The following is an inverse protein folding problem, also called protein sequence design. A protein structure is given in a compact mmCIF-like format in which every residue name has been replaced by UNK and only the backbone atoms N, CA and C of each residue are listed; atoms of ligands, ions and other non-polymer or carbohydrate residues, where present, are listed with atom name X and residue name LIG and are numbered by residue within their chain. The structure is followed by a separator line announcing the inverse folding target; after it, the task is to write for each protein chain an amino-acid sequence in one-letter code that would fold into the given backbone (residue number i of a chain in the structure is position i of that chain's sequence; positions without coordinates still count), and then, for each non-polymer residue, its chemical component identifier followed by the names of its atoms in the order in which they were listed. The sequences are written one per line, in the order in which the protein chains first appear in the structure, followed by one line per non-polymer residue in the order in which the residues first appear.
data_IF_532559298896
#
_entry.id   IF_532559298896
#
_cell.length_a   1.000
_cell.length_b   1.000
_cell.length_c   1.000
_cell.angle_alpha   90.00
_cell.angle_beta   90.00
_cell.angle_gamma   90.00
#
_symmetry.space_group_name_H-M   'P 1'
#
loop_
_entity.id
_entity.type
_entity.pdbx_description
1 polymer ?
#
# COMPACT_ATOMS: atom_id res chain seq x y z
N UNK A 1 -8.84 -1.03 8.38
CA UNK A 1 -7.94 0.34 9.74
C UNK A 1 -6.87 -0.77 10.56
N UNK A 2 -6.08 -0.25 10.84
CA UNK A 2 -4.82 -0.63 11.63
C UNK A 2 -5.81 -1.85 12.80
N UNK A 3 -6.71 -1.40 13.47
CA UNK A 3 -7.15 -2.74 14.40
C UNK A 3 -8.39 -3.85 13.29
N UNK A 4 -7.42 -4.45 12.59
CA UNK A 4 -8.23 -5.34 11.97
C UNK A 4 -8.91 -6.61 12.44
N UNK A 5 -8.79 -6.79 14.09
CA UNK A 5 -9.68 -7.59 14.77
C UNK A 5 -10.87 -6.80 15.15
N UNK A 6 -10.79 -5.44 15.16
CA UNK A 6 -11.86 -4.93 15.48
C UNK A 6 -13.43 -4.71 14.27
N UNK A 7 -13.20 -5.78 13.07
CA UNK A 7 -14.38 -5.06 12.08
C UNK A 7 -15.31 -5.89 12.59
N UNK A 8 -16.63 -4.92 11.65
CA UNK A 8 -17.92 -5.38 11.95
C UNK A 8 -18.35 -6.13 11.11
N UNK A 9 -18.07 -6.63 10.30
CA UNK A 9 -18.54 -7.20 8.63
C UNK A 9 -18.98 -8.24 9.22
N UNK A 10 -20.17 -9.11 9.07
CA UNK A 10 -20.32 -10.41 9.76
C UNK A 10 -20.34 -11.49 8.41
N UNK A 11 -20.47 -12.26 8.65
CA UNK A 11 -20.85 -13.76 8.02
C UNK A 11 -21.70 -14.74 8.22
N UNK A 12 -22.77 -14.71 8.51
CA UNK A 12 -23.42 -15.79 9.68
C UNK A 12 -23.86 -16.97 9.06
N UNK A 13 -24.02 -18.24 9.53
CA UNK A 13 -24.39 -19.42 8.92
C UNK A 13 -25.78 -19.51 8.75
N UNK A 14 -26.34 -19.79 7.36
CA UNK A 14 -28.12 -19.61 7.50
C UNK A 14 -28.06 -20.88 6.06
N UNK A 15 -28.41 -22.48 6.90
CA UNK A 15 -28.47 -23.27 5.81
C UNK A 15 -27.11 -23.87 5.18
N UNK A 16 -27.26 -23.54 3.88
CA UNK A 16 -26.26 -23.80 3.03
C UNK A 16 -25.54 -22.56 2.44
N UNK A 17 -26.01 -21.31 2.92
CA UNK A 17 -25.35 -20.05 2.70
C UNK A 17 -24.64 -19.48 3.96
N UNK A 18 -23.24 -18.65 3.81
CA UNK A 18 -23.78 -17.78 5.07
C UNK A 18 -24.55 -16.27 4.51
N UNK A 19 -25.14 -15.81 4.99
CA UNK A 19 -25.54 -14.46 5.64
C UNK A 19 -24.91 -13.27 5.59
N UNK A 20 -23.97 -12.65 4.87
CA UNK A 20 -22.71 -11.54 4.55
C UNK A 20 -23.61 -9.99 4.75
N UNK A 21 -23.18 -9.47 5.91
CA UNK A 21 -23.97 -8.34 6.32
C UNK A 21 -22.04 -7.15 6.43
N UNK A 22 -22.07 -5.83 6.30
CA UNK A 22 -22.05 -4.48 6.51
C UNK A 22 -20.84 -4.04 5.57
N UNK A 23 -20.03 -2.76 5.90
CA UNK A 23 -19.31 -2.43 5.02
C UNK A 23 -17.78 -2.42 5.10
N UNK A 24 -17.23 -1.87 3.85
CA UNK A 24 -15.84 -1.74 3.51
C UNK A 24 -15.78 -0.92 3.00
N UNK A 25 -14.33 0.13 3.94
CA UNK A 25 -13.88 1.40 3.19
C UNK A 25 -12.63 1.26 2.55
N UNK A 26 -12.31 1.99 1.62
CA UNK A 26 -10.77 2.20 1.53
C UNK A 26 -10.88 0.90 0.19
N UNK A 27 -11.58 0.43 -0.46
CA UNK A 27 -11.49 -1.14 -1.15
C UNK A 27 -10.30 -0.28 -2.82
N UNK A 28 -9.38 -0.70 -2.52
CA UNK A 28 -8.41 -0.69 -4.01
C UNK A 28 -9.35 -1.32 -4.92
N UNK A 29 -9.37 -0.62 -6.10
CA UNK A 29 -10.54 -1.04 -7.44
C UNK A 29 -11.94 -1.54 -6.64
N UNK A 30 -12.37 -0.88 -5.90
CA UNK A 30 -13.96 -1.32 -5.36
C UNK A 30 -14.94 -0.65 -6.13
N UNK A 31 -14.79 0.30 -6.93
CA UNK A 31 -15.79 0.67 -8.46
C UNK A 31 -15.67 -0.53 -9.62
N UNK A 32 -14.46 -0.66 -9.23
CA UNK A 32 -14.28 -1.81 -10.99
C UNK A 32 -14.77 -3.04 -10.25
N UNK A 33 -14.05 -3.52 -9.50
CA UNK A 33 -13.91 -5.15 -9.34
C UNK A 33 -15.18 -5.86 -9.18
N UNK A 34 -15.52 -6.79 -10.53
CA UNK A 34 -16.65 -7.56 -10.52
C UNK A 34 -16.68 -8.86 -8.97
N UNK A 35 -14.79 -9.21 -8.33
CA UNK A 35 -15.07 -10.27 -7.52
C UNK A 35 -13.99 -9.62 -6.12
N UNK A 36 -14.26 -10.22 -4.99
CA UNK A 36 -14.17 -8.97 -3.90
C UNK A 36 -13.92 -10.58 -2.62
N UNK A 37 -12.57 -10.57 -2.19
CA UNK A 37 -12.38 -11.21 -0.97
C UNK A 37 -12.38 -10.35 0.60
N UNK A 38 -13.69 -10.97 1.04
CA UNK A 38 -13.80 -10.19 2.03
C UNK A 38 -14.01 -10.42 3.42
N UNK A 39 -13.18 -9.75 3.75
CA UNK A 39 -12.39 -10.26 5.35
C UNK A 39 -14.12 -10.01 6.48
N UNK A 40 -14.61 -11.41 7.10
CA UNK A 40 -15.82 -11.15 7.93
C UNK A 40 -15.76 -11.91 9.00
N UNK A 41 -16.54 -11.93 9.92
CA UNK A 41 -16.25 -12.59 11.36
C UNK A 41 -17.92 -13.36 11.10
N UNK A 42 -16.95 -14.88 10.88
CA UNK A 42 -18.40 -15.80 11.17
C UNK A 42 -18.41 -15.84 12.50
N UNK A 43 -17.36 -16.27 13.31
CA UNK A 43 -18.01 -16.64 14.82
C UNK A 43 -17.60 -14.66 15.64
N UNK A 44 -18.26 -13.77 16.08
CA UNK A 44 -18.35 -12.41 16.38
C UNK A 44 -17.49 -12.41 17.77
N UNK A 45 -18.06 -13.64 18.68
CA UNK A 45 -17.81 -13.61 19.58
C UNK A 45 -15.93 -14.04 19.80
N UNK A 46 -15.34 -14.76 19.32
CA UNK A 46 -14.30 -14.77 19.15
C UNK A 46 -13.12 -14.57 18.89
N UNK A 47 -13.41 -12.83 18.75
CA UNK A 47 -12.77 -11.90 17.96
C UNK A 47 -11.93 -12.07 16.79
N UNK A 48 -10.41 -12.21 16.89
CA UNK A 48 -9.58 -12.52 15.22
C UNK A 48 -9.47 -13.77 14.92
N UNK A 49 -10.21 -14.54 16.26
CA UNK A 49 -10.00 -16.19 15.59
C UNK A 49 -11.79 -16.46 14.90
N UNK A 50 -12.28 -15.01 14.87
CA UNK A 50 -13.79 -15.54 14.24
C UNK A 50 -14.20 -15.25 12.93
N UNK A 51 -12.29 -14.83 12.33
CA UNK A 51 -12.41 -13.80 11.16
C UNK A 51 -12.09 -15.47 9.78
N UNK A 52 -13.29 -14.70 8.70
CA UNK A 52 -12.86 -15.74 7.68
C UNK A 52 -12.88 -14.80 6.11
N UNK A 53 -12.42 -15.51 5.34
CA UNK A 53 -12.60 -14.62 3.63
C UNK A 53 -13.19 -15.61 3.19
N UNK A 54 -14.34 -14.64 2.46
CA UNK A 54 -15.23 -15.22 1.61
C UNK A 54 -15.15 -14.29 0.20
N UNK A 55 -14.95 -14.97 -1.13
CA UNK A 55 -15.02 -15.06 -2.40
C UNK A 55 -16.30 -14.31 -2.93
N UNK A 56 -16.48 -12.98 -2.95
CA UNK A 56 -18.14 -12.89 -3.37
C UNK A 56 -17.90 -11.83 -4.33
N UNK A 57 -19.30 -12.48 -5.17
CA UNK A 57 -19.17 -11.44 -6.79
C UNK A 57 -20.31 -10.20 -6.50
N UNK A 58 -19.73 -9.19 -6.90
CA UNK A 58 -20.35 -7.94 -7.20
C UNK A 58 -21.43 -7.51 -7.54
N UNK A 59 -22.10 -8.65 -8.14
CA UNK A 59 -22.99 -8.65 -8.85
C UNK A 59 -23.97 -9.44 -8.37
N UNK A 60 -23.99 -10.11 -7.00
CA UNK A 60 -25.10 -10.61 -6.16
C UNK A 60 -26.03 -10.22 -5.61
N UNK A 61 -27.28 -9.97 -5.49
CA UNK A 61 -28.15 -9.16 -4.61
C UNK A 61 -27.68 -8.82 -3.37
N UNK A 62 -27.83 -7.70 -2.91
CA UNK A 62 -27.31 -6.85 -1.47
C UNK A 62 -26.03 -6.68 -1.85
N UNK A 63 -25.01 -6.80 -2.38
CA UNK A 63 -24.01 -6.22 -3.21
C UNK A 63 -24.42 -5.02 -3.65
N UNK A 64 -23.64 -3.86 -3.37
CA UNK A 64 -23.44 -2.23 -3.46
C UNK A 64 -22.10 -1.77 -3.57
N UNK A 65 -22.01 -0.50 -4.39
CA UNK A 65 -20.90 0.01 -4.68
C UNK A 65 -21.57 1.49 -4.39
N UNK A 66 -20.45 1.67 -3.02
CA UNK A 66 -20.79 3.44 -2.62
C UNK A 66 -19.94 4.42 -3.12
N UNK A 67 -19.10 5.43 -2.61
CA UNK A 67 -18.74 6.97 -2.81
C UNK A 67 -17.42 6.14 -3.68
N UNK A 68 -16.83 6.27 -5.02
CA UNK A 68 -15.85 6.52 -5.37
C UNK A 68 -15.00 7.81 -5.03
N UNK A 69 -13.84 7.38 -3.72
CA UNK A 69 -13.50 8.45 -2.90
C UNK A 69 -12.53 9.21 -3.59
N UNK A 70 -12.43 10.70 -2.96
CA UNK A 70 -10.94 11.37 -3.97
C UNK A 70 -10.10 11.62 -3.62
N UNK A 71 -9.08 11.00 -4.00
CA UNK A 71 -7.91 11.02 -3.10
C UNK A 71 -7.00 12.06 -3.76
N UNK A 72 -5.93 12.35 -2.90
CA UNK A 72 -4.79 13.44 -3.62
C UNK A 72 -4.30 12.95 -4.35
N UNK A 73 -3.36 12.02 -4.05
CA UNK A 73 -2.77 11.20 -5.51
C UNK A 73 -3.55 9.52 -5.74
N UNK A 74 -3.06 9.28 -6.27
CA UNK A 74 -3.19 7.72 -7.09
C UNK A 74 -4.35 7.91 -8.00
N UNK A 75 -5.19 8.59 -8.43
CA UNK A 75 -6.32 9.31 -9.00
C UNK A 75 -6.43 8.02 -10.31
N UNK A 76 -5.17 7.16 -10.86
CA UNK A 76 -5.46 6.38 -11.70
C UNK A 76 -6.24 4.67 -11.31
N UNK A 77 -6.19 4.58 -9.84
CA UNK A 77 -6.43 4.18 -8.95
C UNK A 77 -7.69 4.22 -8.54
N UNK A 78 -8.87 3.51 -8.69
CA UNK A 78 -9.98 3.72 -7.65
C UNK A 78 -10.00 3.24 -6.48
N UNK A 79 -10.31 4.15 -5.34
CA UNK A 79 -11.00 3.16 -4.14
C UNK A 79 -12.22 3.76 -3.50
N UNK A 80 -12.76 2.48 -3.48
CA UNK A 80 -14.48 2.71 -3.19
C UNK A 80 -15.13 2.12 -1.61
N UNK A 81 -16.15 2.55 -1.25
CA UNK A 81 -16.80 1.75 -0.21
C UNK A 81 -17.62 0.38 -1.00
N UNK A 82 -17.69 -0.61 -0.19
CA UNK A 82 -18.34 -1.20 -0.81
C UNK A 82 -19.60 -1.75 0.46
N UNK A 83 -21.00 -2.18 -0.07
CA UNK A 83 -21.84 -2.61 1.36
C UNK A 83 -22.61 -3.95 0.97
N UNK A 84 -22.78 -4.74 2.31
CA UNK A 84 -23.15 -6.17 1.48
C UNK A 84 -24.43 -5.91 2.31
N UNK A 85 -25.52 -6.16 2.08
CA UNK A 85 -27.08 -6.13 2.84
C UNK A 85 -27.38 -7.35 2.95
N UNK A 86 -27.41 -8.30 3.48
CA UNK A 86 -28.07 -9.60 3.52
C UNK A 86 -28.01 -10.78 2.47
N UNK A 87 -26.43 -10.53 1.90
CA UNK A 87 -26.11 -11.35 0.80
C UNK A 87 -25.85 -12.61 1.38
N UNK A 88 -26.67 -13.72 0.48
CA UNK A 88 -26.49 -15.20 0.51
C UNK A 88 -25.46 -15.25 -0.45
N UNK A 89 -24.09 -16.14 0.31
CA UNK A 89 -22.88 -16.47 -0.06
C UNK A 89 -22.83 -17.86 0.10
N UNK A 90 -22.78 -18.58 -1.16
CA UNK A 90 -22.90 -19.74 -0.52
C UNK A 90 -21.46 -20.29 -0.17
N UNK A 91 -21.45 -21.63 1.07
CA UNK A 91 -20.91 -22.44 1.88
C UNK A 91 -19.14 -22.69 1.17
N UNK A 92 -19.37 -22.76 -0.02
CA UNK A 92 -17.90 -23.17 -1.25
C UNK A 92 -17.23 -22.21 -1.65
N UNK A 93 -17.62 -20.71 -1.18
CA UNK A 93 -17.33 -19.53 -1.80
C UNK A 93 -16.29 -19.22 -0.39
N UNK A 94 -16.43 -19.85 0.59
CA UNK A 94 -15.16 -19.94 1.38
C UNK A 94 -13.61 -20.22 1.12
N UNK A 95 -13.01 -18.87 1.49
CA UNK A 95 -11.32 -18.94 0.74
C UNK A 95 -10.39 -19.48 1.98
N UNK A 96 -10.54 -21.08 1.88
CA UNK A 96 -9.60 -21.76 3.18
C UNK A 96 -10.76 -21.99 3.88
N UNK A 97 -9.68 -22.37 5.57
CA UNK A 97 -11.11 -22.68 6.25
C UNK A 97 -11.57 -21.70 7.16
N UNK A 98 -13.08 -22.00 7.93
CA UNK A 98 -13.54 -21.22 8.33
C UNK A 98 -12.78 -21.02 9.89
N UNK A 99 -13.07 -19.43 10.21
CA UNK A 99 -12.28 -19.00 11.37
C UNK A 99 -10.81 -18.91 11.08
N UNK A 100 -10.18 -19.14 10.02
CA UNK A 100 -8.67 -19.57 10.20
C UNK A 100 -8.71 -18.46 9.36
N UNK A 101 -9.00 -17.58 8.79
CA UNK A 101 -9.04 -16.18 7.75
C UNK A 101 -7.85 -14.72 8.49
N UNK A 102 -7.56 -14.37 9.92
CA UNK A 102 -6.79 -14.16 10.28
C UNK A 102 -5.78 -14.63 10.22
N UNK A 103 -4.82 -15.87 10.33
CA UNK A 103 -3.88 -16.34 10.02
C UNK A 103 -3.36 -16.42 8.55
N UNK A 104 -4.25 -16.70 8.10
CA UNK A 104 -3.67 -16.41 5.96
C UNK A 104 -3.65 -15.08 5.70
N UNK A 105 -4.47 -13.96 6.26
CA UNK A 105 -3.86 -12.66 6.30
C UNK A 105 -2.57 -12.61 7.20
N UNK A 106 -2.16 -12.84 8.03
CA UNK A 106 -0.92 -12.77 8.80
C UNK A 106 -0.06 -13.48 8.04
N UNK A 107 0.19 -14.48 7.20
CA UNK A 107 0.98 -15.21 6.36
C UNK A 107 1.14 -14.15 4.94
N UNK A 108 0.16 -13.45 4.27
CA UNK A 108 0.18 -13.14 2.81
C UNK A 108 0.61 -11.31 3.17
N UNK A 109 -0.05 -10.73 4.30
CA UNK A 109 0.62 -9.71 4.70
C UNK A 109 2.26 -8.96 4.39
N UNK A 110 3.41 -9.70 5.02
CA UNK A 110 4.91 -9.64 4.44
C UNK A 110 4.86 -9.54 2.99
N UNK A 111 3.79 -10.44 2.13
CA UNK A 111 4.42 -10.26 0.79
C UNK A 111 3.54 -8.77 -0.03
N UNK A 112 2.41 -8.70 0.31
CA UNK A 112 1.76 -7.58 0.27
C UNK A 112 2.93 -5.77 0.71
N UNK A 113 3.29 -6.05 1.96
CA UNK A 113 4.10 -5.06 2.47
C UNK A 113 6.00 -5.20 1.00
N UNK A 114 6.06 -6.28 1.04
CA UNK A 114 7.23 -5.92 0.43
C UNK A 114 6.80 -5.49 -1.25
N UNK A 115 5.79 -6.00 -1.61
CA UNK A 115 5.30 -4.80 -3.24
C UNK A 115 5.58 -3.25 -2.93
N UNK A 116 5.14 -3.27 -2.07
CA UNK A 116 5.13 -1.33 -1.11
C UNK A 116 6.64 -0.98 -1.37
N UNK A 117 7.35 -1.79 -1.10
CA UNK A 117 8.97 -1.76 -0.46
C UNK A 117 9.28 -1.57 -1.96
N UNK A 118 9.08 -2.63 -2.79
CA UNK A 118 9.64 -2.61 -4.63
C UNK A 118 9.13 -1.25 -5.58
N UNK A 119 8.04 -0.81 -4.58
CA UNK A 119 7.36 0.23 -5.78
C UNK A 119 8.35 1.15 -5.19
N UNK A 120 8.20 1.71 -4.09
CA UNK A 120 8.77 2.95 -3.41
C UNK A 120 10.17 2.97 -3.59
N UNK A 121 10.71 2.32 -3.78
CA UNK A 121 12.20 2.44 -3.99
C UNK A 121 12.42 2.75 -5.99
N UNK A 122 11.57 2.07 -6.58
CA UNK A 122 11.78 2.45 -8.34
C UNK A 122 11.00 3.75 -8.53
N UNK A 123 9.81 4.18 -7.67
CA UNK A 123 9.72 5.63 -7.85
C UNK A 123 10.74 6.58 -7.29
N UNK A 124 11.31 6.35 -6.38
CA UNK A 124 12.45 7.04 -5.96
C UNK A 124 13.53 7.48 -6.99
N UNK A 125 14.29 5.98 -7.72
CA UNK A 125 15.03 6.22 -8.87
C UNK A 125 14.70 6.61 -9.86
N UNK A 126 13.10 6.61 -10.22
CA UNK A 126 12.69 7.38 -11.37
C UNK A 126 12.46 8.70 -11.00
N UNK A 127 12.47 9.48 -10.09
CA UNK A 127 11.91 10.61 -9.06
C UNK A 127 13.64 11.17 -9.61
N UNK A 128 14.91 10.47 -9.03
CA UNK A 128 16.12 11.06 -9.22
C UNK A 128 16.73 11.58 -10.44
N UNK A 129 16.32 10.26 -11.75
CA UNK A 129 16.61 10.27 -13.15
C UNK A 129 15.76 11.59 -13.73
N UNK A 130 14.71 12.06 -13.58
CA UNK A 130 14.10 12.79 -13.93
C UNK A 130 14.46 14.44 -13.70
N UNK A 131 14.92 14.28 -12.33
CA UNK A 131 15.26 15.46 -11.42
C UNK A 131 16.92 15.58 -11.98
N UNK A 132 17.68 14.88 -11.66
CA UNK A 132 19.21 15.04 -12.58
C UNK A 132 19.03 15.58 -14.09
N UNK A 133 17.91 15.22 -15.22
CA UNK A 133 17.62 15.17 -16.38
C UNK A 133 17.60 16.64 -15.94
N UNK A 134 16.69 16.82 -15.63
CA UNK A 134 16.13 18.80 -15.53
C UNK A 134 16.65 19.54 -14.98
N UNK A 135 17.58 19.06 -14.25
CA UNK A 135 19.14 19.97 -13.27
C UNK A 135 19.89 20.15 -14.29
N UNK A 136 20.08 18.94 -15.35
CA UNK A 136 21.04 19.75 -16.41
C UNK A 136 20.87 20.48 -17.68
N UNK A 137 19.48 20.48 -17.56
CA UNK A 137 19.00 21.33 -19.18
C UNK A 137 18.48 22.81 -18.20
N UNK A 138 17.93 23.19 -17.09
CA UNK A 138 17.74 24.39 -16.46
C UNK A 138 18.69 24.77 -16.19
N UNK A 139 18.76 26.20 -16.33
CA UNK A 139 19.50 27.20 -16.52
C UNK A 139 18.64 28.36 -15.86
N UNK A 140 20.10 28.82 -14.73
CA UNK A 140 19.92 29.61 -13.89
C UNK A 140 21.28 30.50 -13.19
N UNK A 141 20.93 32.29 -13.34
CA UNK A 141 22.72 32.79 -13.42
C UNK A 141 23.35 32.44 -14.17
N UNK A 142 22.98 32.17 -14.93
CA UNK A 142 23.75 32.37 -16.14
C UNK A 142 24.72 30.28 -16.60
N UNK A 143 24.19 29.83 -15.71
CA UNK A 143 24.41 28.46 -15.73
C UNK A 143 23.56 27.29 -15.29
N UNK A 144 23.86 25.83 -15.98
CA UNK A 144 22.93 24.67 -15.85
C UNK A 144 22.91 24.79 -14.18
N UNK A 145 21.26 24.39 -13.50
CA UNK A 145 21.43 24.05 -11.61
C UNK A 145 22.04 23.40 -11.58
N UNK A 146 22.32 22.14 -12.38
CA UNK A 146 23.26 20.89 -11.89
C UNK A 146 24.75 21.41 -11.43
N UNK A 147 25.20 22.94 -11.99
CA UNK A 147 26.05 22.95 -11.61
C UNK A 147 26.79 23.86 -10.10
N UNK A 148 25.04 23.93 -9.48
CA UNK A 148 25.29 24.38 -8.34
C UNK A 148 25.67 23.22 -7.18
N UNK A 149 26.83 23.38 -6.52
CA UNK A 149 26.87 22.50 -5.37
C UNK A 149 25.76 21.89 -4.50
N UNK A 150 25.14 22.41 -4.12
CA UNK A 150 24.10 22.26 -3.60
C UNK A 150 22.89 21.05 -4.07
N UNK A 151 22.57 21.40 -5.42
CA UNK A 151 21.82 20.19 -6.17
C UNK A 151 22.42 18.88 -6.64
N UNK A 152 24.12 19.44 -6.79
CA UNK A 152 24.73 17.86 -6.40
C UNK A 152 24.38 17.13 -5.36
N UNK A 153 24.67 17.94 -4.40
CA UNK A 153 24.94 17.57 -3.01
C UNK A 153 23.73 16.54 -2.44
N UNK A 154 22.09 17.20 -2.88
CA UNK A 154 20.93 16.95 -2.75
C UNK A 154 20.63 15.58 -3.51
N UNK A 155 21.32 15.73 -4.88
CA UNK A 155 20.97 14.43 -5.42
C UNK A 155 21.96 13.58 -5.59
N UNK A 156 23.01 13.57 -4.73
CA UNK A 156 23.89 12.68 -4.51
C UNK A 156 23.48 11.33 -3.16
N UNK A 157 22.83 12.28 -1.75
CA UNK A 157 22.67 11.72 -0.63
C UNK A 157 21.18 10.83 -1.35
N UNK A 158 20.17 11.36 -2.18
CA UNK A 158 18.94 11.15 -2.24
C UNK A 158 19.47 9.50 -3.02
N UNK A 159 20.24 9.57 -4.12
CA UNK A 159 20.83 8.56 -4.88
C UNK A 159 21.74 7.22 -3.81
N UNK A 160 22.58 7.37 -3.06
CA UNK A 160 23.01 7.02 -2.03
C UNK A 160 22.07 6.22 -1.05
N UNK A 161 21.12 6.82 -0.46
CA UNK A 161 20.20 6.43 0.37
C UNK A 161 19.39 5.20 -0.17
N UNK A 162 18.98 6.17 -1.45
CA UNK A 162 17.99 4.71 -2.45
C UNK A 162 18.80 3.58 -3.18
N UNK A 163 20.09 3.90 -3.43
CA UNK A 163 21.05 2.61 -3.29
C UNK A 163 21.04 1.92 -2.27
N UNK A 164 21.12 2.17 -1.00
CA UNK A 164 21.50 1.45 0.28
C UNK A 164 19.65 0.51 0.49
N UNK A 165 18.36 1.45 -0.23
CA UNK A 165 17.30 0.64 0.00
C UNK A 165 16.96 -0.60 -0.75
N UNK A 166 17.58 -0.30 -1.87
CA UNK A 166 17.42 -0.98 -3.29
C UNK A 166 18.35 -2.36 -2.67
N UNK A 167 19.48 -2.51 -2.39
CA UNK A 167 19.79 -3.51 -1.57
C UNK A 167 19.10 -4.11 -0.39
N UNK A 168 18.69 -3.64 0.09
CA UNK A 168 17.74 -4.07 1.41
C UNK A 168 16.69 -4.62 0.72
N UNK A 169 15.80 -4.24 -0.15
CA UNK A 169 14.50 -4.79 -0.91
C UNK A 169 15.01 -5.56 -1.80
N UNK A 170 15.98 -6.28 -2.26
CA UNK A 170 16.48 -7.49 -3.55
C UNK A 170 16.94 -8.27 -2.38
N UNK A 171 17.50 -8.05 -1.42
CA UNK A 171 17.49 -9.29 0.06
C UNK A 171 16.17 -9.85 0.28
N UNK A 172 15.23 -8.62 0.38
CA UNK A 172 13.80 -9.47 1.37
C UNK A 172 13.28 -9.96 0.02
N UNK A 173 13.61 -9.92 -1.36
CA UNK A 173 13.21 -10.53 -2.78
C UNK A 173 13.56 -11.47 -2.28
N UNK A 174 14.98 -12.37 -2.42
CA UNK A 174 15.36 -13.27 -2.17
C UNK A 174 14.87 -14.47 -1.11
N UNK A 175 14.74 -13.74 -0.19
CA UNK A 175 14.13 -14.24 1.11
C UNK A 175 12.54 -15.21 0.77
N UNK A 176 11.58 -13.49 -0.06
CA UNK A 176 10.76 -14.56 -0.52
C UNK A 176 10.51 -15.24 -1.63
N UNK A 177 11.31 -15.08 -2.64
CA UNK A 177 11.68 -16.34 -3.04
C UNK A 177 12.20 -17.73 -2.75
N UNK A 178 12.76 -17.41 -1.89
CA UNK A 178 12.87 -18.99 -0.74
C UNK A 178 11.71 -19.31 0.05
N UNK A 179 10.98 -18.45 0.70
CA UNK A 179 10.03 -18.83 1.23
C UNK A 179 10.72 -18.55 3.12
N UNK A 180 11.65 -17.85 3.08
CA UNK A 180 12.31 -17.82 4.02
C UNK A 180 11.89 -15.61 4.40
N UNK A 181 11.28 -15.10 3.69
CA UNK A 181 10.68 -13.66 4.05
C UNK A 181 9.97 -13.90 5.34
N UNK A 182 10.67 -13.00 6.58
CA UNK A 182 9.62 -13.02 7.95
C UNK A 182 8.59 -11.83 7.72
N UNK A 183 7.87 -11.79 8.65
CA UNK A 183 6.98 -10.40 8.75
C UNK A 183 8.10 -8.98 9.52
N UNK A 184 8.92 -9.25 10.11
CA UNK A 184 9.65 -8.22 10.79
C UNK A 184 10.92 -7.69 9.40
N UNK A 185 11.23 -8.56 8.30
CA UNK A 185 12.40 -7.75 7.61
C UNK A 185 11.21 -7.28 6.29
N UNK A 186 9.94 -8.20 6.29
CA UNK A 186 9.31 -7.43 5.53
C UNK A 186 8.18 -5.81 6.16
N UNK A 187 8.21 -5.79 7.11
CA UNK A 187 7.68 -4.61 8.11
C UNK A 187 8.90 -3.39 8.11
N UNK A 188 10.36 -3.63 7.99
CA UNK A 188 11.33 -2.59 7.93
C UNK A 188 11.49 -2.06 6.49
N UNK A 189 11.48 -3.15 5.70
CA UNK A 189 11.29 -2.81 3.93
C UNK A 189 10.04 -1.89 3.65
N UNK A 190 9.39 -2.20 3.82
CA UNK A 190 7.82 -0.82 4.16
C UNK A 190 7.87 0.25 4.66
N UNK A 191 8.20 0.61 6.12
CA UNK A 191 8.13 1.68 6.42
C UNK A 191 9.81 2.33 6.09
N UNK A 192 11.23 1.89 6.01
CA UNK A 192 12.43 2.03 5.64
C UNK A 192 11.77 3.14 4.05
N UNK A 193 11.17 2.37 2.90
CA UNK A 193 11.58 2.72 1.58
C UNK A 193 10.20 3.74 1.56
N UNK A 194 9.00 3.54 2.03
CA UNK A 194 8.11 4.37 1.82
C UNK A 194 8.25 5.58 2.11
N UNK A 195 9.04 5.62 3.97
CA UNK A 195 9.90 6.84 4.24
C UNK A 195 10.53 7.90 3.40
N UNK A 196 11.73 7.17 2.79
CA UNK A 196 12.90 7.58 2.08
C UNK A 196 11.87 8.03 1.00
N UNK A 197 10.96 7.19 -0.22
CA UNK A 197 10.27 7.82 -0.74
C UNK A 197 9.81 8.95 -0.77
N UNK A 198 9.12 9.43 0.31
CA UNK A 198 8.49 10.34 0.35
C UNK A 198 9.67 11.68 0.41
N UNK A 199 10.64 11.48 1.43
CA UNK A 199 11.90 12.09 1.20
C UNK A 199 12.52 12.92 0.52
N UNK A 200 13.00 11.77 -1.00
CA UNK A 200 13.72 11.76 -1.76
C UNK A 200 12.52 12.65 -3.43
N UNK A 201 11.36 12.05 -3.07
CA UNK A 201 10.84 12.90 -3.98
C UNK A 201 10.26 14.37 -3.68
N UNK A 202 10.47 14.63 -2.36
CA UNK A 202 10.22 16.06 -1.83
C UNK A 202 11.35 16.92 -2.32
N UNK A 203 12.33 16.66 -1.95
CA UNK A 203 14.04 16.72 -2.56
C UNK A 203 14.18 17.21 -3.92
N UNK A 204 13.84 15.81 -4.58
CA UNK A 204 13.46 16.11 -6.79
C UNK A 204 12.80 17.25 -6.45
N UNK A 205 11.49 17.29 -6.09
CA UNK A 205 10.29 18.07 -6.37
C UNK A 205 10.67 19.61 -6.41
N UNK A 206 11.40 20.08 -4.79
CA UNK A 206 11.97 21.28 -5.01
C UNK A 206 13.37 21.31 -5.70
N UNK A 207 13.83 20.88 -6.32
CA UNK A 207 14.97 21.03 -7.57
C UNK A 207 14.46 21.50 -8.55
N UNK A 208 13.07 21.08 -8.70
CA UNK A 208 12.43 21.73 -9.93
C UNK A 208 11.66 22.64 -9.44
N UNK A 209 11.70 23.54 -8.33
CA UNK A 209 11.08 24.84 -8.04
C UNK A 209 9.62 25.00 -7.87
N UNK A 210 9.06 25.85 -9.19
CA UNK A 210 7.82 26.35 -9.36
C UNK A 210 7.71 25.30 -10.38
N UNK A 211 7.67 24.66 -11.24
CA UNK A 211 7.68 23.86 -12.30
C UNK A 211 7.48 22.28 -11.38
N UNK A 212 7.92 21.78 -10.27
CA UNK A 212 8.45 21.11 -9.68
C UNK A 212 6.25 20.87 -8.87
N UNK A 213 5.94 21.89 -8.80
CA UNK A 213 4.28 21.99 -8.53
C UNK A 213 3.27 21.92 -9.45
N UNK A 214 3.69 21.90 -10.90
CA UNK A 214 3.02 21.87 -12.54
C UNK A 214 3.06 20.63 -12.30
N UNK A 215 1.63 19.46 -12.85
CA UNK A 215 1.24 18.48 -13.35
C UNK A 215 1.87 17.96 -14.84
N UNK A 216 2.00 19.46 -15.65
CA UNK A 216 3.43 18.97 -16.55
C UNK A 216 4.22 18.26 -16.57
N UNK A 217 5.36 18.16 -15.17
CA UNK A 217 6.43 17.60 -15.07
C UNK A 217 5.71 16.04 -14.08
N UNK A 218 6.41 15.27 -13.84
CA UNK A 218 6.43 13.78 -13.42
C UNK A 218 6.24 13.58 -12.04
N UNK A 219 7.51 14.96 -11.77
CA UNK A 219 7.72 14.60 -10.21
C UNK A 219 6.54 15.13 -9.49
N UNK A 220 5.77 16.06 -9.90
CA UNK A 220 4.61 16.43 -9.38
C UNK A 220 3.76 15.28 -8.33
N UNK A 221 2.97 14.66 -10.21
CA UNK A 221 2.44 13.76 -9.57
C UNK A 221 2.78 12.34 -8.76
N UNK A 222 4.22 11.75 -9.19
CA UNK A 222 4.83 11.54 -8.10
C UNK A 222 4.75 11.90 -6.57
N UNK A 223 5.09 13.09 -6.33
CA UNK A 223 5.31 13.54 -4.87
C UNK A 223 3.75 12.95 -3.93
N UNK A 224 2.55 13.57 -5.12
CA UNK A 224 1.08 13.39 -4.43
C UNK A 224 0.65 11.65 -4.25
N UNK A 225 1.16 10.47 -4.72
CA UNK A 225 0.94 9.55 -5.46
C UNK A 225 1.70 8.68 -4.15
N UNK A 226 2.67 9.12 -3.69
CA UNK A 226 3.34 8.51 -2.83
C UNK A 226 3.22 8.69 -1.42
N UNK A 227 2.79 9.75 -1.15
CA UNK A 227 1.71 10.35 0.07
C UNK A 227 1.08 9.21 0.75
N UNK A 228 0.21 8.11 0.08
CA UNK A 228 -0.54 7.44 0.51
C UNK A 228 0.47 5.71 0.57
N UNK A 229 1.78 5.78 0.20
CA UNK A 229 2.18 4.44 0.47
C UNK A 229 2.84 4.45 2.06
N UNK A 230 2.61 5.25 3.13
CA UNK A 230 2.95 5.64 4.58
C UNK A 230 1.80 5.03 4.85
N UNK A 231 0.83 4.79 4.53
CA UNK A 231 -0.58 4.75 5.48
C UNK A 231 -1.22 3.18 4.95
N UNK A 232 -1.16 2.86 3.72
CA UNK A 232 -1.81 1.11 3.17
C UNK A 232 -0.73 0.25 3.32
N UNK A 233 -1.23 -1.01 3.15
CA UNK A 233 -0.26 -2.14 3.60
C UNK A 233 -0.37 -2.28 5.15
N UNK A 234 -0.40 -1.12 6.22
CA UNK A 234 -0.41 -1.03 7.23
C UNK A 234 0.15 0.50 7.22
N UNK A 235 0.10 1.41 8.73
CA UNK A 235 0.86 2.28 8.53
C UNK A 235 2.26 2.37 9.02
N UNK A 236 3.29 3.21 8.57
CA UNK A 236 4.75 3.17 9.19
C UNK A 236 4.53 2.82 10.61
N UNK A 237 3.85 3.44 11.63
CA UNK A 237 3.64 3.57 12.85
C UNK A 237 3.13 1.99 13.47
N UNK A 238 2.51 1.11 12.37
CA UNK A 238 2.24 -0.22 12.64
C UNK A 238 3.30 -0.88 12.54
N UNK A 239 4.21 -0.71 11.00
CA UNK A 239 5.07 -1.60 10.90
C UNK A 239 6.47 -1.16 12.07
N UNK A 240 6.49 0.15 12.42
CA UNK A 240 7.07 0.33 13.37
C UNK A 240 6.90 -0.58 14.73
N UNK A 241 5.95 -0.91 15.09
CA UNK A 241 5.25 -1.75 16.39
C UNK A 241 5.65 -3.09 15.91
N UNK A 242 5.00 -3.71 14.91
CA UNK A 242 6.04 -4.97 14.64
C UNK A 242 7.06 -5.16 14.54
N UNK A 243 7.93 -4.49 14.29
CA UNK A 243 9.33 -4.02 14.30
C UNK A 243 9.47 -4.39 15.70
N UNK A 244 9.01 -3.48 17.02
CA UNK A 244 9.00 -3.26 18.03
C UNK A 244 9.18 -4.84 18.96
N UNK A 245 7.69 -5.58 19.01
CA UNK A 245 8.00 -6.77 19.31
C UNK A 245 8.76 -7.87 18.71
N UNK A 246 10.24 -7.62 18.40
CA UNK A 246 11.03 -8.26 17.92
C UNK A 246 12.26 -8.08 18.40
N UNK A 247 12.21 -6.55 18.91
CA UNK A 247 13.73 -6.25 19.50
C UNK A 247 14.65 -7.43 21.00
N UNK A 248 15.68 -7.19 20.85
CA UNK A 248 16.23 -8.44 21.84
C UNK A 248 15.78 -8.29 23.14
#
# INVERSE_FOLDING_TARGET
GSDLQGLRTTALRDGEDYILNGGKTFITNGSLCDLVVVVAKTDPAAAGKGISLLVVDMRWPGCSRGRRLKKIGMRAQDTGELFFDDVRVPLDHLLGEENRGFAYLMNELPWERLQIAISAVAQAEAAIEWSSRYCRERQAFGQAIMQFQNTRFTLAEALTEVQVARVFVDRCIELFVRGELDATAASMAKYWCTDLQCKVLDACLQLHGGNGCMLDYPIARAWTDARAARIYGGSNEIMKELIARQLP
#
